data_IF_977504476725
#
_entry.id   IF_977504476725
#
_cell.length_a   1.000
_cell.length_b   1.000
_cell.length_c   1.000
_cell.angle_alpha   90.00
_cell.angle_beta   90.00
_cell.angle_gamma   90.00
#
_symmetry.space_group_name_H-M   'P 1'
#
loop_
_entity.id
_entity.type
_entity.pdbx_description
1 polymer ?
#
# COMPACT_ATOMS: atom_id res chain seq x y z
N UNK A 1 -73.93 45.70 38.29
CA UNK A 1 -73.71 44.89 37.86
C UNK A 1 -72.43 44.34 37.21
N UNK A 2 -71.14 44.07 37.75
CA UNK A 2 -70.05 43.47 36.86
C UNK A 2 -69.91 42.28 36.55
N UNK A 3 -69.77 41.90 35.46
CA UNK A 3 -69.75 40.59 35.11
C UNK A 3 -68.16 40.24 34.78
N UNK A 4 -67.76 39.14 35.44
CA UNK A 4 -66.41 38.80 35.53
C UNK A 4 -65.95 37.29 34.32
N UNK A 5 -65.48 38.03 33.83
CA UNK A 5 -65.07 37.18 32.66
C UNK A 5 -63.46 36.14 32.82
N UNK A 6 -64.15 34.66 33.07
CA UNK A 6 -63.03 33.92 33.35
C UNK A 6 -62.10 33.38 31.87
N UNK A 7 -61.20 34.35 31.67
CA UNK A 7 -60.11 33.29 31.17
C UNK A 7 -59.52 32.15 30.87
N UNK A 8 -59.99 30.88 30.13
CA UNK A 8 -59.00 29.93 30.59
C UNK A 8 -57.78 29.60 29.77
N UNK A 9 -56.95 29.75 30.30
CA UNK A 9 -55.37 29.44 29.80
C UNK A 9 -55.56 27.68 29.35
N UNK A 10 -55.39 27.20 27.94
CA UNK A 10 -55.09 26.26 28.06
C UNK A 10 -53.67 25.91 27.50
N UNK A 11 -53.17 25.62 28.41
CA UNK A 11 -51.38 24.82 28.12
C UNK A 11 -51.46 23.77 27.14
N UNK A 12 -50.96 24.01 25.86
CA UNK A 12 -50.70 22.42 25.32
C UNK A 12 -49.51 22.35 25.44
N UNK A 13 -49.39 20.83 26.17
CA UNK A 13 -47.89 20.64 26.52
C UNK A 13 -47.28 19.18 25.34
N UNK A 14 -46.72 19.71 24.30
CA UNK A 14 -45.76 19.36 23.40
C UNK A 14 -44.91 18.08 23.98
N UNK A 15 -45.67 16.94 23.99
CA UNK A 15 -44.92 15.52 24.59
C UNK A 15 -43.99 15.54 23.04
N UNK A 16 -42.39 16.11 22.84
CA UNK A 16 -41.80 15.51 22.40
C UNK A 16 -41.29 14.43 22.74
N UNK A 17 -41.60 13.41 21.78
CA UNK A 17 -41.04 12.25 22.15
C UNK A 17 -39.75 12.06 21.56
N UNK A 18 -38.77 12.03 21.94
CA UNK A 18 -37.49 11.38 21.63
C UNK A 18 -37.53 9.94 21.35
N UNK A 19 -37.56 9.55 19.90
CA UNK A 19 -37.15 8.51 19.86
C UNK A 19 -35.57 7.90 20.49
N UNK A 20 -35.73 6.83 20.55
CA UNK A 20 -34.49 6.14 21.08
C UNK A 20 -33.67 6.09 19.88
N UNK A 21 -32.06 7.20 19.79
CA UNK A 21 -31.66 7.03 19.15
C UNK A 21 -30.84 5.47 19.15
N UNK A 22 -31.57 4.54 18.07
CA UNK A 22 -30.77 3.39 18.07
C UNK A 22 -29.39 3.47 17.98
N UNK A 23 -28.53 2.59 18.62
CA UNK A 23 -26.80 2.74 18.82
C UNK A 23 -27.04 2.25 17.47
N UNK A 24 -26.78 2.56 16.44
CA UNK A 24 -26.40 2.92 14.97
C UNK A 24 -25.59 1.38 14.95
N UNK A 25 -25.65 0.16 14.70
CA UNK A 25 -24.87 -1.08 14.40
C UNK A 25 -24.23 -0.91 13.26
N UNK A 26 -22.96 -1.10 13.77
CA UNK A 26 -21.98 -0.86 12.84
C UNK A 26 -20.99 -2.12 12.20
N UNK A 27 -20.76 -2.14 11.56
CA UNK A 27 -19.81 -3.57 11.00
C UNK A 27 -18.56 -3.17 11.26
N UNK A 28 -17.67 -4.28 11.52
CA UNK A 28 -16.26 -3.85 11.96
C UNK A 28 -15.38 -4.42 11.23
N UNK A 29 -14.12 -3.61 10.68
CA UNK A 29 -13.19 -4.22 10.05
C UNK A 29 -11.57 -3.85 10.99
N UNK A 30 -11.34 -5.36 11.38
CA UNK A 30 -10.22 -5.39 11.65
C UNK A 30 -8.70 -5.02 11.56
N UNK A 31 -7.87 -3.98 11.92
CA UNK A 31 -6.69 -4.28 10.99
C UNK A 31 -5.29 -3.92 12.16
N UNK A 32 -4.71 -5.24 12.10
CA UNK A 32 -3.09 -5.14 12.14
C UNK A 32 -2.10 -4.77 11.89
N UNK A 33 -1.60 -3.33 12.10
CA UNK A 33 -0.59 -2.64 12.15
C UNK A 33 0.80 -2.20 12.57
N UNK A 34 1.60 -1.58 12.23
CA UNK A 34 2.89 -2.03 12.29
C UNK A 34 3.13 -0.50 12.86
N UNK A 35 2.36 0.23 13.72
CA UNK A 35 2.30 1.59 13.81
C UNK A 35 3.61 2.04 14.88
N UNK A 36 4.20 1.29 15.43
CA UNK A 36 5.65 1.37 15.81
C UNK A 36 6.41 0.11 15.24
N UNK A 37 7.53 0.55 15.02
CA UNK A 37 8.89 -0.11 14.74
C UNK A 37 9.35 -0.18 13.62
N UNK A 38 9.88 -1.08 12.28
CA UNK A 38 10.55 -0.86 10.95
C UNK A 38 9.01 -0.43 10.21
N UNK A 39 7.93 -0.87 10.60
CA UNK A 39 6.55 -1.04 9.42
C UNK A 39 5.79 0.22 9.66
N UNK A 40 6.05 1.42 10.77
CA UNK A 40 5.49 2.70 11.02
C UNK A 40 4.71 3.36 10.19
N UNK A 41 6.33 3.61 9.31
CA UNK A 41 5.47 4.75 7.91
C UNK A 41 4.14 4.22 7.02
N UNK A 42 4.87 2.96 6.31
CA UNK A 42 3.93 1.99 5.72
C UNK A 42 2.48 2.13 5.76
N UNK A 43 2.82 1.05 7.23
CA UNK A 43 1.56 1.08 8.00
C UNK A 43 0.43 2.04 8.59
N UNK A 44 1.26 3.06 8.71
CA UNK A 44 0.38 4.27 8.67
C UNK A 44 -0.77 4.41 7.56
N UNK A 45 0.50 4.79 6.06
CA UNK A 45 -0.33 5.14 5.39
C UNK A 45 -1.00 3.91 4.89
N UNK A 46 -1.63 2.85 5.53
CA UNK A 46 -2.45 1.85 5.37
C UNK A 46 -3.40 2.08 5.70
N UNK A 47 -3.45 2.50 7.25
CA UNK A 47 -4.17 2.99 7.86
C UNK A 47 -5.24 4.24 7.33
N UNK A 48 -4.58 5.02 7.22
CA UNK A 48 -4.85 6.33 6.41
C UNK A 48 -5.85 5.75 5.28
N UNK A 49 -5.26 5.10 4.22
CA UNK A 49 -6.07 4.90 2.97
C UNK A 49 -7.33 4.01 3.44
N UNK A 50 -7.44 3.12 4.63
CA UNK A 50 -8.62 2.81 5.20
C UNK A 50 -9.67 3.18 5.87
N UNK A 51 -8.98 4.28 6.19
CA UNK A 51 -10.13 5.29 7.19
C UNK A 51 -10.78 6.31 6.26
N UNK A 52 -9.73 7.02 5.37
CA UNK A 52 -10.17 7.59 3.95
C UNK A 52 -11.66 6.70 3.14
N UNK A 53 -11.45 5.89 3.23
CA UNK A 53 -12.42 4.78 2.11
C UNK A 53 -13.74 4.59 3.35
N UNK A 54 -13.84 4.09 4.48
CA UNK A 54 -14.38 3.91 5.37
C UNK A 54 -15.26 5.10 5.48
N UNK A 55 -14.45 6.65 5.93
CA UNK A 55 -14.98 7.77 5.63
C UNK A 55 -15.93 8.29 3.92
N UNK A 56 -15.49 8.04 3.10
CA UNK A 56 -16.12 7.72 1.46
C UNK A 56 -17.38 6.98 1.49
N UNK A 57 -17.31 5.72 2.07
CA UNK A 57 -18.38 4.92 2.31
C UNK A 57 -19.32 5.23 3.24
N UNK A 58 -19.24 5.71 4.30
CA UNK A 58 -19.91 6.02 5.41
C UNK A 58 -20.67 7.47 4.90
N UNK A 59 -20.03 8.33 3.92
CA UNK A 59 -20.54 9.49 3.56
C UNK A 59 -21.90 9.18 2.75
N UNK A 60 -21.73 8.17 1.80
CA UNK A 60 -22.50 7.18 1.25
C UNK A 60 -24.11 6.68 1.91
N UNK A 61 -24.03 6.18 3.18
CA UNK A 61 -24.99 5.69 3.97
C UNK A 61 -24.20 4.02 4.20
N UNK A 62 -23.19 3.94 3.99
CA UNK A 62 -22.53 2.54 4.86
C UNK A 62 -22.73 1.60 4.18
N UNK A 63 -22.58 0.54 4.46
CA UNK A 63 -23.16 -0.94 3.65
C UNK A 63 -23.93 -1.47 4.00
N UNK A 64 -25.22 -1.80 3.06
CA UNK A 64 -26.26 -2.63 3.83
C UNK A 64 -26.83 -1.89 4.94
N UNK A 65 -27.31 -0.82 4.77
CA UNK A 65 -27.83 0.42 5.86
C UNK A 65 -26.97 0.52 7.24
N UNK A 66 -25.82 0.01 7.00
CA UNK A 66 -24.90 0.15 8.45
C UNK A 66 -23.63 1.25 8.20
N UNK A 67 -22.94 1.64 8.92
CA UNK A 67 -21.80 1.97 8.97
C UNK A 67 -20.53 1.16 9.18
N UNK A 68 -19.71 1.63 8.55
CA UNK A 68 -18.09 0.55 8.59
C UNK A 68 -17.52 1.25 9.99
N UNK A 69 -16.62 0.55 10.97
CA UNK A 69 -16.32 1.27 11.66
C UNK A 69 -14.73 0.54 11.50
N UNK A 70 -13.37 0.89 11.65
CA UNK A 70 -12.11 0.49 11.96
C UNK A 70 -11.70 0.68 13.01
N UNK A 71 -11.54 -0.82 13.83
CA UNK A 71 -10.15 -0.95 14.96
C UNK A 71 -9.18 -1.33 14.32
N UNK A 72 -7.87 -0.83 15.07
CA UNK A 72 -6.68 -1.35 14.64
C UNK A 72 -6.30 -1.57 15.90
N UNK A 73 -4.62 -2.30 16.04
CA UNK A 73 -3.82 -2.66 16.93
C UNK A 73 -2.97 -2.61 16.54
N UNK A 74 -2.17 -2.15 17.26
CA UNK A 74 -0.48 -1.45 16.86
C UNK A 74 0.08 -3.19 17.45
N UNK A 75 0.68 -3.75 16.15
CA UNK A 75 1.36 -4.93 16.07
C UNK A 75 3.09 -4.90 16.44
N UNK A 76 3.46 -3.63 16.89
CA UNK A 76 4.69 -3.52 16.91
C UNK A 76 5.55 -4.02 16.03
N UNK A 77 5.59 -4.06 15.07
CA UNK A 77 5.82 -4.56 13.72
C UNK A 77 6.78 -6.37 14.25
N UNK A 78 5.64 -7.33 14.97
CA UNK A 78 6.43 -7.89 15.69
C UNK A 78 5.43 -9.34 15.42
N UNK A 79 5.85 -10.57 14.78
CA UNK A 79 4.56 -11.52 15.00
C UNK A 79 3.65 -11.93 16.01
N UNK A 80 4.51 -11.77 17.41
CA UNK A 80 4.08 -12.07 18.63
C UNK A 80 3.12 -11.18 18.96
N UNK A 81 3.25 -9.50 18.57
CA UNK A 81 2.42 -8.71 18.95
C UNK A 81 1.30 -8.83 18.04
N UNK A 82 1.37 -9.18 16.87
CA UNK A 82 0.40 -9.09 15.81
C UNK A 82 -0.41 -10.43 16.00
N UNK A 83 -0.05 -11.93 16.58
CA UNK A 83 -1.03 -12.30 17.08
C UNK A 83 -1.73 -11.94 18.31
N UNK A 84 -1.69 -11.46 19.30
CA UNK A 84 -2.40 -10.43 20.03
C UNK A 84 -3.29 -9.79 19.63
N UNK A 85 -3.23 -8.83 18.89
CA UNK A 85 -3.67 -7.93 17.86
C UNK A 85 -4.75 -8.59 17.34
N UNK A 86 -4.52 -9.82 16.59
CA UNK A 86 -5.70 -10.48 15.78
C UNK A 86 -6.75 -10.81 16.92
N UNK A 87 -6.15 -11.83 17.69
CA UNK A 87 -6.91 -12.37 18.46
C UNK A 87 -7.76 -11.52 19.46
N UNK A 88 -7.53 -10.24 19.97
CA UNK A 88 -7.92 -9.14 20.59
C UNK A 88 -9.19 -8.69 19.82
N UNK A 89 -9.06 -8.21 18.29
CA UNK A 89 -10.13 -7.74 17.77
C UNK A 89 -10.95 -8.60 17.22
N UNK A 90 -10.48 -10.19 17.35
CA UNK A 90 -12.10 -11.49 16.72
C UNK A 90 -12.66 -11.26 18.11
N UNK A 91 -11.83 -11.66 19.47
CA UNK A 91 -12.84 -11.75 20.60
C UNK A 91 -13.52 -10.40 21.10
N UNK A 92 -12.73 -9.18 21.20
CA UNK A 92 -13.28 -8.05 21.75
C UNK A 92 -14.68 -7.07 20.91
N UNK A 93 -13.79 -7.19 20.08
CA UNK A 93 -14.38 -6.60 18.85
C UNK A 93 -15.16 -6.63 17.90
N UNK A 94 -15.48 -8.22 17.66
CA UNK A 94 -16.18 -9.03 16.80
C UNK A 94 -16.10 -8.15 15.31
N UNK A 95 -14.86 -8.40 14.66
CA UNK A 95 -14.21 -8.20 13.72
C UNK A 95 -15.05 -8.83 12.68
N UNK A 96 -15.82 -8.41 11.43
CA UNK A 96 -16.27 -9.56 10.47
C UNK A 96 -15.27 -10.25 9.45
N UNK A 97 -14.39 -8.70 9.41
CA UNK A 97 -12.76 -9.06 8.87
C UNK A 97 -12.06 -8.72 8.67
N UNK A 98 -10.66 -8.79 8.29
CA UNK A 98 -9.71 -7.73 8.47
C UNK A 98 -8.97 -7.29 7.49
N UNK A 99 -8.48 -6.10 7.02
CA UNK A 99 -7.70 -5.22 6.28
C UNK A 99 -6.51 -5.11 7.20
N UNK A 100 -5.59 -5.59 6.50
CA UNK A 100 -4.50 -5.41 7.49
C UNK A 100 -2.68 -5.04 6.83
N UNK A 101 -2.06 -4.36 7.35
CA UNK A 101 -1.10 -4.16 7.14
C UNK A 101 0.12 -4.77 6.66
N UNK A 102 1.16 -3.95 6.41
CA UNK A 102 2.31 -5.23 5.02
C UNK A 102 3.19 -5.75 6.12
N UNK A 103 3.03 -5.89 7.62
CA UNK A 103 4.30 -6.66 8.05
C UNK A 103 3.97 -8.23 7.97
N UNK A 104 4.31 -9.12 7.17
CA UNK A 104 4.04 -10.02 6.10
C UNK A 104 3.86 -11.21 7.41
N UNK A 105 4.90 -10.81 8.52
CA UNK A 105 5.50 -12.19 9.06
C UNK A 105 4.55 -11.66 10.59
N UNK A 106 4.00 -11.18 10.67
CA UNK A 106 2.82 -10.86 11.85
C UNK A 106 1.51 -11.52 11.16
N UNK A 107 1.26 -11.07 10.02
CA UNK A 107 -0.20 -11.81 9.05
C UNK A 107 0.08 -13.02 8.78
N UNK A 108 1.22 -13.91 8.60
CA UNK A 108 1.28 -15.18 8.53
C UNK A 108 1.10 -15.86 10.12
N UNK A 109 1.53 -15.30 10.80
CA UNK A 109 1.15 -16.04 12.20
C UNK A 109 -0.01 -16.09 12.50
N UNK A 110 -1.10 -15.22 12.42
CA UNK A 110 -1.98 -15.50 12.64
C UNK A 110 -3.26 -15.98 11.71
N UNK A 111 -2.98 -15.81 10.56
CA UNK A 111 -3.51 -16.76 9.07
C UNK A 111 -4.06 -18.02 9.61
N UNK A 112 -3.57 -19.01 10.19
CA UNK A 112 -4.43 -20.69 10.46
C UNK A 112 -5.24 -20.43 11.32
N UNK A 113 -5.43 -19.43 12.76
CA UNK A 113 -6.37 -18.75 13.19
C UNK A 113 -7.69 -18.09 12.83
N UNK A 114 -7.07 -17.45 11.76
CA UNK A 114 -8.06 -16.21 11.09
C UNK A 114 -8.60 -17.51 10.74
N UNK A 115 -8.22 -17.71 9.33
CA UNK A 115 -8.51 -19.21 8.38
C UNK A 115 -9.93 -20.15 9.29
N UNK A 116 -9.61 -20.23 10.40
CA UNK A 116 -10.19 -21.14 11.26
C UNK A 116 -11.55 -20.67 11.45
N UNK A 117 -11.48 -19.54 11.69
CA UNK A 117 -12.90 -18.90 12.23
C UNK A 117 -13.38 -17.98 10.98
N UNK A 118 -13.04 -18.51 10.05
CA UNK A 118 -13.61 -18.47 8.63
C UNK A 118 -14.13 -16.54 8.23
N UNK A 119 -12.70 -16.38 8.88
CA UNK A 119 -12.30 -14.51 8.22
C UNK A 119 -11.81 -14.05 7.13
N UNK A 120 -12.48 -13.24 6.44
CA UNK A 120 -11.66 -13.03 5.52
C UNK A 120 -10.24 -11.91 5.56
N UNK A 121 -9.08 -12.05 4.70
CA UNK A 121 -7.98 -11.68 5.27
C UNK A 121 -7.64 -10.61 3.89
N UNK A 122 -8.19 -9.00 3.92
CA UNK A 122 -7.48 -8.65 3.23
C UNK A 122 -6.17 -7.41 3.36
N UNK A 123 -5.04 -7.73 2.54
CA UNK A 123 -3.39 -7.91 3.17
C UNK A 123 -2.67 -7.04 2.18
N UNK A 124 -1.70 -6.34 3.06
CA UNK A 124 -0.57 -5.57 2.42
C UNK A 124 0.52 -6.40 2.88
N UNK A 125 0.72 -7.54 1.97
CA UNK A 125 1.37 -8.55 2.02
C UNK A 125 0.97 -9.88 0.87
N UNK A 126 2.71 -10.22 0.71
CA UNK A 126 3.13 -11.37 -0.04
C UNK A 126 2.33 -12.55 0.87
N UNK A 127 1.62 -13.51 0.15
CA UNK A 127 1.40 -14.35 0.85
C UNK A 127 2.28 -15.66 0.71
N UNK A 128 2.66 -16.20 1.76
CA UNK A 128 3.22 -17.93 1.62
C UNK A 128 2.32 -18.65 0.96
N UNK A 129 2.63 -19.56 0.40
CA UNK A 129 2.14 -20.93 -0.55
C UNK A 129 1.53 -21.64 0.62
N UNK A 130 0.25 -21.34 1.53
CA UNK A 130 -0.38 -22.25 2.60
C UNK A 130 -1.73 -22.58 1.96
N UNK A 131 -2.61 -23.80 1.71
CA UNK A 131 -3.13 -23.75 0.65
C UNK A 131 -4.30 -23.53 1.07
N UNK A 132 -4.57 -23.70 2.40
CA UNK A 132 -5.29 -23.60 3.58
C UNK A 132 -5.95 -22.17 3.56
N UNK A 133 -4.89 -21.14 4.09
CA UNK A 133 -4.83 -19.79 4.86
C UNK A 133 -4.75 -19.30 3.31
N UNK A 134 -4.14 -19.37 1.87
CA UNK A 134 -4.86 -18.99 0.78
C UNK A 134 -6.01 -18.41 1.10
N UNK A 135 -7.37 -19.45 0.89
CA UNK A 135 -8.44 -19.11 0.56
C UNK A 135 -9.06 -18.12 1.13
N UNK A 136 -8.66 -17.55 2.26
CA UNK A 136 -9.36 -16.53 2.94
C UNK A 136 -8.45 -15.45 2.74
N UNK A 137 -7.63 -15.11 2.92
CA UNK A 137 -6.37 -14.13 2.09
C UNK A 137 -6.28 -13.82 1.27
N UNK A 138 -6.24 -12.25 0.75
CA UNK A 138 -5.81 -11.66 -0.42
C UNK A 138 -5.38 -10.62 -0.38
N UNK A 139 -3.78 -10.95 -1.32
CA UNK A 139 -2.82 -10.00 -1.22
C UNK A 139 -3.12 -8.28 -2.06
N UNK A 140 -3.15 -7.18 -1.82
CA UNK A 140 -3.23 -6.07 -2.79
C UNK A 140 -1.48 -5.76 -3.15
N UNK A 141 -0.84 -6.18 -2.77
CA UNK A 141 0.93 -5.83 -3.16
C UNK A 141 0.91 -6.97 -4.61
N UNK A 142 1.68 -6.09 -5.50
CA UNK A 142 1.87 -6.73 -6.57
C UNK A 142 3.31 -7.42 -6.18
N UNK A 143 3.31 -8.54 -7.37
CA UNK A 143 4.44 -9.28 -7.17
C UNK A 143 5.47 -9.25 -6.94
N UNK A 144 6.60 -9.51 -6.42
CA UNK A 144 7.95 -8.50 -6.47
C UNK A 144 8.87 -8.34 -7.13
N UNK A 145 8.82 -9.62 -8.06
CA UNK A 145 9.16 -9.94 -9.57
C UNK A 145 8.78 -8.68 -10.46
N UNK A 146 7.27 -7.96 -10.72
CA UNK A 146 7.18 -6.66 -11.55
C UNK A 146 7.86 -5.30 -10.97
N UNK A 147 8.56 -5.09 -9.91
CA UNK A 147 9.45 -4.27 -9.25
C UNK A 147 11.12 -4.52 -10.29
N UNK A 148 11.35 -5.60 -10.14
CA UNK A 148 12.71 -6.19 -10.54
C UNK A 148 12.32 -6.08 -12.40
N UNK A 149 11.53 -6.80 -12.82
CA UNK A 149 11.44 -6.79 -14.47
C UNK A 149 11.54 -5.18 -15.14
N UNK A 150 10.32 -4.05 -14.04
CA UNK A 150 10.16 -3.00 -14.56
C UNK A 150 11.67 -2.07 -14.73
N UNK A 151 12.66 -2.05 -13.80
CA UNK A 151 13.83 -1.78 -13.73
C UNK A 151 14.85 -2.70 -14.51
N UNK A 152 14.75 -3.56 -15.04
CA UNK A 152 15.73 -4.51 -15.80
C UNK A 152 14.99 -4.64 -17.27
N UNK A 153 13.90 -4.31 -17.79
CA UNK A 153 13.62 -3.61 -18.95
C UNK A 153 13.80 -2.20 -19.36
N UNK A 154 14.04 -1.48 -18.56
CA UNK A 154 14.00 -0.04 -18.94
C UNK A 154 16.01 -0.30 -19.17
N UNK A 155 16.36 -0.78 -18.24
CA UNK A 155 18.39 -0.82 -18.33
C UNK A 155 18.41 -1.75 -19.84
N UNK A 156 17.53 -2.60 -20.12
CA UNK A 156 17.34 -3.29 -21.12
C UNK A 156 17.12 -2.70 -22.54
N UNK A 157 16.50 -1.58 -22.48
CA UNK A 157 15.94 -1.12 -23.68
C UNK A 157 15.65 0.42 -24.08
N UNK A 158 16.55 0.80 -23.10
CA UNK A 158 16.32 2.09 -22.61
C UNK A 158 18.11 2.72 -22.71
N UNK A 159 18.90 1.81 -22.65
CA UNK A 159 20.79 2.03 -21.85
C UNK A 159 21.26 1.00 -22.50
N UNK A 160 22.60 1.70 -22.63
CA UNK A 160 24.04 0.38 -23.44
C UNK A 160 24.24 -0.11 -22.35
N UNK A 161 23.49 -0.44 -20.42
CA UNK A 161 24.39 -1.00 -19.51
C UNK A 161 23.88 -1.99 -19.34
N UNK A 162 24.90 -3.05 -19.68
CA UNK A 162 24.51 -4.85 -19.37
C UNK A 162 25.06 -5.14 -17.70
N UNK A 163 26.21 -4.54 -17.13
CA UNK A 163 26.75 -4.61 -15.50
C UNK A 163 26.20 -3.61 -14.77
N UNK A 164 25.51 -4.70 -13.73
CA UNK A 164 24.73 -3.57 -12.61
C UNK A 164 25.59 -3.95 -11.07
N UNK A 165 25.25 -3.84 -10.16
CA UNK A 165 25.48 -3.92 -9.01
C UNK A 165 24.00 -3.65 -8.15
N UNK A 166 24.39 -4.51 -7.03
CA UNK A 166 22.77 -4.86 -6.19
C UNK A 166 23.53 -4.46 -4.87
N UNK A 167 23.03 -3.06 -3.93
CA UNK A 167 23.13 -2.78 -2.95
C UNK A 167 21.92 -2.91 -2.15
N UNK A 168 22.17 -4.16 -1.23
CA UNK A 168 20.59 -4.53 -0.24
C UNK A 168 20.91 -4.45 0.84
N UNK A 169 20.11 -4.27 1.82
CA UNK A 169 19.51 -4.56 3.25
C UNK A 169 19.30 -5.76 3.77
N UNK A 170 20.27 -6.39 4.79
CA UNK A 170 19.55 -7.93 5.20
C UNK A 170 18.51 -8.43 5.39
N UNK A 171 17.48 -7.74 5.36
CA UNK A 171 15.71 -8.27 5.95
C UNK A 171 15.47 -8.84 4.70
N UNK A 172 14.53 -9.51 5.48
CA UNK A 172 14.15 -10.92 5.21
C UNK A 172 13.16 -9.84 3.78
N UNK A 173 12.73 -8.85 3.39
CA UNK A 173 12.18 -8.23 2.52
C UNK A 173 13.42 -8.19 1.35
N UNK A 174 14.82 -7.50 2.50
CA UNK A 174 16.29 -7.06 1.29
C UNK A 174 16.43 -8.21 0.39
N UNK A 175 16.48 -9.26 1.64
CA UNK A 175 16.79 -11.02 0.45
C UNK A 175 16.18 -11.37 -0.02
N UNK A 176 14.82 -11.36 -0.01
CA UNK A 176 13.79 -12.05 -1.20
C UNK A 176 14.28 -10.95 -2.52
N UNK A 177 14.46 -9.47 -2.61
CA UNK A 177 14.38 -9.06 -4.06
C UNK A 177 15.82 -9.22 -4.38
N UNK A 178 16.62 -9.35 -3.44
CA UNK A 178 17.97 -9.17 -3.94
C UNK A 178 18.30 -10.76 -4.86
N UNK A 179 17.63 -11.83 -4.14
CA UNK A 179 17.28 -13.11 -4.80
C UNK A 179 16.90 -12.91 -6.05
N UNK A 180 15.39 -12.69 -6.26
CA UNK A 180 14.87 -12.66 -7.87
C UNK A 180 15.79 -11.47 -8.05
N UNK A 181 16.72 -10.64 -8.04
CA UNK A 181 17.09 -9.75 -9.02
C UNK A 181 18.53 -10.32 -9.43
N UNK A 182 19.07 -11.34 -8.56
CA UNK A 182 19.87 -11.88 -9.23
C UNK A 182 19.24 -13.29 -10.28
N UNK A 183 18.08 -13.83 -9.83
CA UNK A 183 17.82 -14.74 -10.71
C UNK A 183 17.12 -14.35 -12.41
N UNK A 184 16.63 -13.52 -12.55
CA UNK A 184 15.94 -12.64 -13.21
C UNK A 184 17.23 -11.72 -14.27
N UNK A 185 18.65 -11.71 -13.48
CA UNK A 185 19.22 -10.48 -14.33
C UNK A 185 19.63 -11.02 -15.58
N UNK A 186 19.66 -12.38 -15.80
CA UNK A 186 20.42 -13.00 -16.93
C UNK A 186 18.95 -13.45 -18.12
N UNK A 187 17.54 -13.08 -17.81
CA UNK A 187 16.47 -13.06 -18.82
C UNK A 187 16.57 -11.97 -19.63
N UNK A 188 16.93 -10.58 -18.63
CA UNK A 188 17.74 -9.45 -19.08
C UNK A 188 18.73 -9.38 -20.19
N UNK A 189 19.41 -9.80 -19.97
CA UNK A 189 20.85 -9.49 -20.65
C UNK A 189 22.04 -9.34 -19.60
N UNK A 190 21.66 -8.82 -18.53
CA UNK A 190 21.84 -8.21 -17.50
C UNK A 190 23.17 -9.26 -17.01
N UNK A 191 24.30 -9.02 -16.41
CA UNK A 191 25.42 -9.67 -15.59
C UNK A 191 25.38 -8.64 -13.94
N UNK A 192 25.30 -9.27 -13.06
CA UNK A 192 25.53 -9.03 -11.90
C UNK A 192 27.44 -8.98 -11.61
N UNK A 193 27.85 -7.90 -11.54
CA UNK A 193 28.49 -7.24 -11.65
C UNK A 193 29.67 -7.36 -9.90
N UNK A 194 28.69 -6.84 -8.93
CA UNK A 194 29.10 -7.11 -7.54
C UNK A 194 26.94 -7.05 -6.48
N UNK A 195 27.44 -7.56 -5.73
CA UNK A 195 26.48 -7.93 -4.71
C UNK A 195 26.88 -7.27 -3.55
N UNK A 196 26.51 -6.46 -2.62
CA UNK A 196 26.87 -5.75 -1.32
C UNK A 196 25.50 -6.10 -0.97
N UNK A 197 26.14 -5.87 0.71
CA UNK A 197 24.98 -5.46 1.55
C UNK A 197 25.49 -4.57 2.67
N UNK A 198 24.26 -3.67 3.36
CA UNK A 198 24.84 -2.95 4.13
C UNK A 198 23.96 -3.24 5.51
N UNK A 199 24.37 -2.33 6.61
CA UNK A 199 23.09 -2.06 7.53
C UNK A 199 22.30 -0.88 7.76
N UNK A 200 20.75 -1.27 8.25
CA UNK A 200 19.90 -0.32 8.08
C UNK A 200 20.36 1.10 8.84
N UNK A 201 21.24 1.27 9.59
CA UNK A 201 21.85 2.07 10.60
C UNK A 201 23.12 2.63 10.28
N UNK A 202 23.54 2.07 8.85
CA UNK A 202 24.74 2.11 8.28
C UNK A 202 24.82 4.17 7.71
N UNK A 203 25.86 4.82 8.64
CA UNK A 203 25.87 6.34 7.78
C UNK A 203 26.77 6.60 6.37
N UNK A 204 26.96 5.24 5.80
CA UNK A 204 28.58 5.54 4.91
C UNK A 204 28.25 4.73 4.02
N UNK A 205 28.24 4.49 2.84
CA UNK A 205 28.22 3.15 1.99
C UNK A 205 29.41 3.31 0.93
N UNK A 206 30.31 4.46 1.27
CA UNK A 206 31.68 4.58 -0.10
C UNK A 206 32.49 3.12 -0.52
N UNK A 207 31.98 2.29 0.60
CA UNK A 207 33.02 1.17 0.39
C UNK A 207 32.16 0.14 -0.61
N UNK A 208 30.86 0.14 -0.48
CA UNK A 208 30.39 -0.55 -0.95
C UNK A 208 29.79 -0.38 -2.46
N UNK A 209 29.72 0.68 -2.42
CA UNK A 209 29.69 1.52 -3.67
C UNK A 209 31.04 1.85 -4.11
N UNK A 210 31.57 2.13 -3.81
CA UNK A 210 33.15 2.04 -4.48
C UNK A 210 33.71 0.48 -4.85
N UNK A 211 33.78 -0.60 -4.33
CA UNK A 211 33.37 -2.02 -4.44
C UNK A 211 32.62 -2.56 -5.86
N UNK A 212 31.10 -2.00 -6.01
CA UNK A 212 30.58 -1.83 -7.10
C UNK A 212 30.76 -1.21 -7.91
N UNK A 213 31.54 -0.05 -7.89
CA UNK A 213 31.95 0.60 -9.30
C UNK A 213 33.55 -0.09 -10.20
N UNK A 214 34.41 -0.45 -8.67
CA UNK A 214 35.69 -1.45 -9.42
C UNK A 214 35.23 -2.63 -9.95
N UNK A 215 33.97 -2.93 -9.90
CA UNK A 215 34.07 -4.32 -10.55
C UNK A 215 32.90 -3.97 -12.15
N UNK A 216 32.81 -2.75 -12.17
CA UNK A 216 32.71 -2.26 -13.52
C UNK A 216 31.12 -2.45 -13.84
N UNK A 217 30.52 -2.09 -12.98
CA UNK A 217 28.78 -1.89 -12.37
C UNK A 217 28.70 -0.19 -13.45
N UNK A 218 27.35 -0.62 -14.55
CA UNK A 218 26.94 0.50 -14.96
C UNK A 218 26.10 1.46 -13.75
N UNK A 219 25.30 0.85 -13.41
CA UNK A 219 24.27 0.89 -12.63
C UNK A 219 24.29 0.32 -11.08
N UNK A 220 23.35 0.68 -10.02
CA UNK A 220 23.22 0.18 -8.99
C UNK A 220 21.68 -0.16 -8.50
N UNK A 221 21.44 -1.34 -8.72
CA UNK A 221 20.63 -1.46 -7.92
C UNK A 221 20.17 -1.28 -6.40
N UNK A 222 19.67 -0.49 -6.11
CA UNK A 222 19.41 -0.49 -4.45
C UNK A 222 17.64 -1.11 -3.86
N UNK A 223 18.27 -1.91 -3.06
CA UNK A 223 17.40 -2.40 -2.75
C UNK A 223 17.02 -2.31 -1.13
N UNK A 224 16.46 -1.11 -0.59
CA UNK A 224 16.30 -0.95 0.71
C UNK A 224 15.24 0.42 0.99
N UNK A 225 15.18 0.89 1.58
CA UNK A 225 14.21 2.16 1.98
C UNK A 225 14.79 3.18 3.45
N UNK A 226 14.28 3.78 3.36
CA UNK A 226 14.26 5.11 4.24
C UNK A 226 15.20 6.24 3.92
N UNK A 227 16.27 6.51 4.78
CA UNK A 227 17.40 7.50 4.91
C UNK A 227 18.53 7.07 4.35
N UNK A 228 18.61 5.74 3.88
CA UNK A 228 19.52 4.75 3.26
C UNK A 228 19.79 5.21 1.94
N UNK A 229 18.48 5.62 1.10
CA UNK A 229 18.64 6.07 -0.52
C UNK A 229 18.98 7.28 -0.24
N UNK A 230 18.89 8.65 0.83
CA UNK A 230 19.55 9.75 0.57
C UNK A 230 21.35 9.29 0.95
N UNK A 231 21.43 8.56 1.54
CA UNK A 231 23.14 8.36 2.08
C UNK A 231 23.54 7.91 0.71
N UNK A 232 23.60 7.09 0.14
CA UNK A 232 23.95 6.24 -0.96
C UNK A 232 23.92 7.60 -2.44
N UNK A 233 22.96 8.17 -2.50
CA UNK A 233 22.96 9.22 -3.49
C UNK A 233 24.29 10.62 -2.93
N UNK A 234 23.86 10.77 -1.83
CA UNK A 234 25.73 11.44 -1.30
C UNK A 234 26.81 11.03 -1.76
N UNK A 235 26.88 9.95 -1.18
CA UNK A 235 28.18 8.64 -1.33
C UNK A 235 28.23 8.79 -3.24
N UNK A 236 27.59 7.97 -4.34
CA UNK A 236 27.84 8.67 -5.33
C UNK A 236 28.42 9.56 -5.88
N UNK A 237 27.71 11.40 -5.30
CA UNK A 237 28.11 12.32 -5.77
C UNK A 237 29.77 12.49 -5.19
N UNK A 238 29.53 12.31 -3.96
CA UNK A 238 30.90 12.48 -3.10
C UNK A 238 31.86 11.75 -3.80
N UNK A 239 31.85 10.27 -4.43
CA UNK A 239 32.94 9.85 -5.16
C UNK A 239 33.59 10.07 -6.53
N UNK A 240 32.40 11.34 -7.21
CA UNK A 240 32.42 11.73 -8.23
C UNK A 240 32.15 10.76 -9.19
N UNK A 241 31.15 9.98 -9.03
CA UNK A 241 31.13 8.72 -9.98
C UNK A 241 29.70 8.63 -10.88
N UNK A 242 29.87 8.45 -12.26
CA UNK A 242 28.70 8.80 -12.93
C UNK A 242 28.45 7.18 -13.17
N UNK A 243 27.37 7.38 -11.81
CA UNK A 243 26.24 5.68 -12.13
C UNK A 243 24.84 6.50 -11.51
N UNK A 244 24.24 4.90 -12.52
CA UNK A 244 22.78 5.34 -12.64
C UNK A 244 22.15 4.49 -11.33
N UNK A 245 21.36 5.27 -10.30
CA UNK A 245 20.91 4.77 -9.24
C UNK A 245 19.28 4.25 -9.30
N UNK A 246 19.06 2.79 -9.53
CA UNK A 246 17.79 2.52 -9.48
C UNK A 246 17.34 1.95 -8.05
N UNK A 247 16.39 2.64 -7.10
CA UNK A 247 15.84 2.08 -6.30
C UNK A 247 14.47 1.24 -6.31
N UNK A 248 14.09 0.67 -5.14
CA UNK A 248 12.86 0.06 -5.12
C UNK A 248 11.54 1.27 -4.58
N UNK A 249 10.61 0.35 -5.14
CA UNK A 249 9.03 0.98 -5.16
C UNK A 249 8.55 1.52 -3.55
N UNK A 250 9.12 0.71 -2.41
CA UNK A 250 9.08 1.12 -1.12
C UNK A 250 9.80 2.24 -0.60
N UNK A 251 9.81 3.47 -0.90
CA UNK A 251 9.88 5.05 -0.76
C UNK A 251 8.99 5.95 -0.70
N UNK A 252 8.92 6.85 0.55
CA UNK A 252 8.55 7.91 0.71
C UNK A 252 8.48 8.68 -0.04
N UNK A 253 7.62 9.44 -0.65
CA UNK A 253 7.68 10.51 -1.06
C UNK A 253 8.73 11.65 -1.18
N UNK A 254 8.55 11.94 0.03
CA UNK A 254 9.55 13.12 0.48
C UNK A 254 11.12 12.73 -0.04
N UNK A 255 11.41 11.27 0.71
CA UNK A 255 12.58 10.70 0.74
C UNK A 255 13.27 10.58 -0.78
N UNK A 256 12.49 10.44 -2.00
CA UNK A 256 12.45 10.63 -3.36
C UNK A 256 12.76 11.55 -3.97
N UNK A 257 11.95 12.72 -2.92
CA UNK A 257 11.87 14.12 -3.92
C UNK A 257 13.76 14.68 -3.55
N UNK A 258 14.32 14.27 -2.19
CA UNK A 258 15.25 14.55 -1.63
C UNK A 258 16.68 13.87 -2.57
N UNK A 259 16.85 12.90 -2.00
CA UNK A 259 17.40 12.12 -2.83
C UNK A 259 17.67 12.49 -4.41
N UNK A 260 16.33 12.57 -5.44
CA UNK A 260 16.31 12.78 -6.67
C UNK A 260 16.92 14.23 -7.22
N UNK A 261 17.07 15.21 -5.83
CA UNK A 261 17.88 16.20 -6.12
C UNK A 261 19.03 16.16 -5.96
N UNK A 262 19.71 14.90 -5.41
CA UNK A 262 21.18 15.05 -5.46
C UNK A 262 21.61 14.44 -6.75
N UNK A 263 21.12 13.55 -7.30
CA UNK A 263 21.49 12.85 -8.59
C UNK A 263 20.95 13.44 -9.84
N UNK A 264 19.13 13.68 -9.63
CA UNK A 264 19.08 14.28 -11.05
C UNK A 264 18.43 13.46 -11.55
N UNK A 265 18.60 13.32 -12.90
CA UNK A 265 17.84 12.42 -13.91
C UNK A 265 18.82 11.07 -14.13
N UNK A 266 19.84 10.97 -12.66
CA UNK A 266 20.40 9.53 -12.60
C UNK A 266 19.81 8.56 -11.76
N UNK A 267 18.79 9.33 -10.66
CA UNK A 267 17.85 8.46 -9.91
C UNK A 267 16.68 8.35 -10.60
N UNK A 268 16.44 6.44 -10.26
CA UNK A 268 15.12 6.47 -10.91
C UNK A 268 14.46 5.36 -10.12
N UNK A 269 12.87 4.89 -9.99
CA UNK A 269 13.01 4.19 -9.17
C UNK A 269 11.29 4.03 -10.31
N UNK A 270 11.04 2.09 -10.04
CA UNK A 270 9.57 2.17 -10.29
C UNK A 270 8.61 2.93 -9.33
N UNK A 271 7.61 3.31 -9.69
CA UNK A 271 6.87 4.28 -9.48
C UNK A 271 5.34 3.19 -9.82
N UNK A 272 4.11 3.25 -9.07
CA UNK A 272 2.55 3.41 -9.34
C UNK A 272 2.15 4.35 -9.54
N UNK A 273 1.45 4.30 -10.91
CA UNK A 273 1.41 5.78 -11.72
C UNK A 273 0.42 6.94 -10.66
N UNK A 274 -0.51 6.51 -9.83
CA UNK A 274 -1.19 7.15 -8.40
C UNK A 274 -0.26 7.85 -8.17
N UNK A 275 1.48 7.42 -7.75
CA UNK A 275 1.95 8.53 -7.18
C UNK A 275 2.94 9.58 -8.10
N UNK A 276 2.70 9.44 -9.33
CA UNK A 276 2.99 10.42 -10.56
C UNK A 276 1.39 11.88 -10.40
N UNK A 277 0.69 10.79 -10.40
CA UNK A 277 -0.82 11.62 -10.36
C UNK A 277 -1.10 12.61 -9.47
N UNK A 278 -0.46 12.11 -7.87
CA UNK A 278 -0.47 13.36 -6.92
C UNK A 278 0.00 14.79 -7.52
N UNK A 279 0.65 14.99 -8.86
CA UNK A 279 1.43 16.08 -9.21
C UNK A 279 0.65 16.42 -10.50
N UNK A 280 0.09 15.52 -11.22
CA UNK A 280 -0.63 15.87 -12.36
C UNK A 280 -1.72 14.35 -12.78
N UNK A 281 -2.64 14.57 -12.61
CA UNK A 281 -3.61 13.75 -12.70
C UNK A 281 -3.72 13.34 -14.17
N UNK A 282 -3.04 13.91 -15.26
CA UNK A 282 -3.13 13.51 -16.74
C UNK A 282 -2.24 12.61 -17.39
N UNK A 283 -0.76 12.02 -16.24
CA UNK A 283 0.04 10.93 -16.13
C UNK A 283 -1.33 9.78 -16.40
N UNK A 284 -2.33 9.55 -15.65
CA UNK A 284 -3.05 8.76 -15.94
C UNK A 284 -4.53 8.72 -17.35
N UNK A 285 -3.56 7.82 -18.69
CA UNK A 285 -4.22 8.03 -19.68
C UNK A 285 -5.38 7.30 -19.63
N UNK A 286 -5.58 6.23 -19.06
CA UNK A 286 -6.92 5.23 -19.34
C UNK A 286 -8.11 6.15 -18.45
N UNK A 287 -9.39 6.23 -18.95
CA UNK A 287 -10.06 7.17 -18.63
C UNK A 287 -10.67 6.47 -16.94
N UNK A 288 -10.80 5.20 -16.97
CA UNK A 288 -11.54 4.36 -15.78
C UNK A 288 -10.71 4.36 -14.39
N UNK A 289 -9.59 4.00 -14.55
CA UNK A 289 -8.22 4.30 -14.09
C UNK A 289 -8.21 5.88 -13.88
N UNK A 290 -8.35 6.88 -14.74
CA UNK A 290 -8.10 7.95 -14.16
C UNK A 290 -9.04 8.63 -13.17
N UNK A 291 -10.89 8.55 -13.32
CA UNK A 291 -11.34 8.34 -12.64
C UNK A 291 -11.51 7.99 -10.86
N UNK A 292 -11.12 6.95 -11.02
CA UNK A 292 -10.82 5.88 -9.50
C UNK A 292 -9.29 6.78 -9.04
N UNK A 293 -8.61 7.27 -9.61
CA UNK A 293 -7.40 8.12 -9.38
C UNK A 293 -8.24 9.78 -8.59
N UNK A 294 -9.03 9.93 -9.52
CA UNK A 294 -9.13 11.38 -9.41
C UNK A 294 -10.26 10.91 -7.68
N UNK A 295 -10.91 9.93 -7.97
CA UNK A 295 -12.12 9.88 -6.28
C UNK A 295 -11.30 9.70 -4.94
N UNK A 296 -9.92 8.78 -5.27
CA UNK A 296 -9.48 9.02 -4.19
C UNK A 296 -8.52 10.09 -3.76
N UNK A 297 -7.52 10.82 -5.08
CA UNK A 297 -6.89 11.71 -4.82
C UNK A 297 -7.84 13.31 -3.79
N UNK A 298 -8.90 12.96 -4.34
CA UNK A 298 -9.91 14.48 -3.80
C UNK A 298 -9.58 14.35 -2.47
N UNK A 299 -10.08 13.13 -1.90
CA UNK A 299 -9.77 13.13 0.03
C UNK A 299 -8.82 13.04 0.36
N UNK A 300 -7.70 12.55 -0.40
CA UNK A 300 -6.45 11.92 0.17
C UNK A 300 -5.83 13.95 0.37
N UNK A 301 -6.11 14.58 -0.65
CA UNK A 301 -5.58 15.96 -0.69
C UNK A 301 -6.26 16.75 0.15
N UNK A 302 -7.07 16.48 0.42
CA UNK A 302 -8.28 17.47 1.17
C UNK A 302 -7.74 16.80 3.03
N UNK A 303 -7.38 15.82 3.08
CA UNK A 303 -6.98 15.64 4.43
C UNK A 303 -5.62 15.50 4.76
N UNK A 304 -4.94 15.30 3.38
CA UNK A 304 -3.22 15.20 4.27
C UNK A 304 -2.47 15.92 3.54
N UNK A 305 -2.79 17.07 2.76
CA UNK A 305 -2.38 17.97 1.54
C UNK A 305 -1.55 17.15 0.48
N UNK A 306 -0.20 17.02 -0.46
CA UNK A 306 0.13 16.94 -1.66
C UNK A 306 1.52 16.07 -1.44
N UNK A 307 2.17 15.86 -0.34
CA UNK A 307 3.05 15.34 0.33
C UNK A 307 2.92 13.91 0.87
N UNK A 308 1.55 13.38 1.03
CA UNK A 308 1.21 11.88 1.48
C UNK A 308 1.81 10.65 0.61
N UNK A 309 1.66 9.77 0.85
CA UNK A 309 2.63 8.92 0.07
C UNK A 309 1.34 8.22 -0.68
N UNK A 310 0.91 7.96 -1.86
CA UNK A 310 -0.40 7.71 -2.39
C UNK A 310 -0.27 6.40 -2.76
N UNK A 311 0.86 5.51 -2.79
CA UNK A 311 1.21 4.00 -2.95
C UNK A 311 0.21 3.08 -2.46
N UNK A 312 0.55 3.16 -1.00
CA UNK A 312 0.02 2.17 -0.10
C UNK A 312 -1.55 3.25 0.53
N UNK A 313 -1.70 3.97 0.50
CA UNK A 313 -2.63 5.06 1.03
C UNK A 313 -3.82 4.27 0.10
N UNK A 314 -3.11 3.99 -1.61
CA UNK A 314 -4.35 3.98 -2.62
C UNK A 314 -4.61 2.24 -2.58
N UNK A 315 -3.92 1.77 -2.67
CA UNK A 315 -4.46 -0.15 -2.33
C UNK A 315 -5.23 -0.22 -0.90
N UNK A 316 -4.96 0.38 -0.10
CA UNK A 316 -5.47 0.15 1.22
C UNK A 316 -7.09 0.56 1.20
N UNK A 317 -7.51 1.85 0.13
CA UNK A 317 -8.51 2.38 -0.42
C UNK A 317 -8.98 1.27 -1.49
N UNK A 318 -8.59 1.23 -2.26
CA UNK A 318 -9.10 0.15 -2.93
C UNK A 318 -9.49 -1.25 -2.68
N UNK A 319 -8.59 -1.79 -1.62
CA UNK A 319 -8.91 -3.35 -0.89
C UNK A 319 -10.39 -2.74 -0.06
N UNK A 320 -10.33 -1.60 0.57
CA UNK A 320 -11.76 -1.90 1.15
C UNK A 320 -12.98 -1.67 0.59
N UNK A 321 -12.73 -0.53 -0.56
CA UNK A 321 -13.82 -0.57 -1.67
C UNK A 321 -14.08 -1.99 -2.20
N UNK A 322 -13.32 -2.58 -2.48
CA UNK A 322 -13.57 -3.82 -3.38
C UNK A 322 -13.92 -4.86 -2.37
N UNK A 323 -13.65 -5.06 -0.54
CA UNK A 323 -14.37 -5.84 0.36
C UNK A 323 -16.34 -4.75 0.35
N UNK A 324 -16.62 -3.74 0.06
CA UNK A 324 -17.21 -3.39 -0.23
C UNK A 324 -18.41 -3.89 -0.65
N UNK A 325 -18.07 -3.74 -2.10
CA UNK A 325 -18.84 -4.77 -3.24
C UNK A 325 -18.77 -5.56 -3.31
N UNK A 326 -17.95 -6.49 -2.13
CA UNK A 326 -18.08 -8.36 -2.18
C UNK A 326 -19.26 -8.08 -1.21
N UNK A 327 -19.16 -7.45 -0.21
CA UNK A 327 -20.76 -7.59 0.54
C UNK A 327 -21.81 -6.91 0.54
N UNK A 328 -21.99 -6.18 -0.57
CA UNK A 328 -23.20 -5.93 -1.38
C UNK A 328 -23.80 -7.03 -2.17
N UNK A 329 -22.73 -7.50 -3.19
CA UNK A 329 -22.79 -8.79 -3.93
C UNK A 329 -23.50 -9.80 -2.97
N UNK A 330 -22.76 -9.95 -2.03
CA UNK A 330 -23.12 -11.40 -1.08
C UNK A 330 -24.56 -11.21 -0.08
N UNK A 331 -24.62 -9.65 0.10
CA UNK A 331 -25.86 -9.30 0.48
C UNK A 331 -25.62 -9.52 2.34
N UNK A 332 -25.04 -9.73 2.31
CA UNK A 332 -24.53 -10.81 3.89
C UNK A 332 -22.54 -9.90 4.59
N UNK A 333 -22.49 -9.94 5.65
CA UNK A 333 -21.22 -10.14 6.01
C UNK A 333 -20.60 -11.44 6.55
N UNK A 334 -21.33 -11.95 6.51
CA UNK A 334 -20.54 -13.61 6.19
C UNK A 334 -19.49 -13.68 5.74
N UNK A 335 -18.46 -14.22 6.54
CA UNK A 335 -16.93 -13.98 6.26
C UNK A 335 -17.27 -15.24 4.77
N UNK A 336 -18.01 -16.41 4.87
CA UNK A 336 -17.66 -17.06 3.65
C UNK A 336 -18.48 -16.28 2.37
N UNK A 337 -19.70 -16.01 2.65
CA UNK A 337 -20.55 -15.21 1.70
C UNK A 337 -19.03 -14.17 1.24
N UNK A 338 -19.03 -13.15 2.12
CA UNK A 338 -18.16 -12.18 1.24
C UNK A 338 -16.79 -12.66 0.51
N UNK A 339 -16.38 -14.05 0.92
CA UNK A 339 -15.04 -14.74 0.36
C UNK A 339 -15.53 -14.75 -1.09
N UNK A 340 -16.63 -15.99 -0.99
CA UNK A 340 -16.99 -16.34 -2.44
C UNK A 340 -17.44 -15.25 -3.26
N UNK A 341 -17.94 -14.41 -2.75
CA UNK A 341 -18.32 -13.05 -3.61
C UNK A 341 -17.23 -11.88 -3.80
N UNK A 342 -16.46 -12.45 -3.47
CA UNK A 342 -15.06 -11.69 -3.35
C UNK A 342 -14.17 -12.14 -5.02
N UNK A 343 -14.51 -13.35 -5.01
CA UNK A 343 -13.43 -14.21 -5.74
C UNK A 343 -14.49 -14.08 -7.44
N UNK A 344 -15.81 -13.76 -7.15
CA UNK A 344 -16.65 -13.26 -8.59
C UNK A 344 -16.85 -12.10 -8.60
N UNK A 345 -16.14 -10.74 -8.25
CA UNK A 345 -16.08 -9.19 -8.56
C UNK A 345 -15.34 -9.48 -10.16
N UNK A 346 -14.82 -10.55 -10.23
CA UNK A 346 -13.84 -9.99 -11.60
C UNK A 346 -13.15 -8.91 -11.55
N UNK A 347 -12.41 -8.36 -13.06
CA UNK A 347 -11.99 -7.44 -12.18
C UNK A 347 -12.13 -5.77 -12.31
N UNK A 348 -11.47 -5.20 -11.51
CA UNK A 348 -11.29 -4.30 -10.88
C UNK A 348 -10.28 -3.18 -11.08
N UNK A 349 -10.86 -1.83 -11.79
CA UNK A 349 -9.87 -0.73 -12.17
C UNK A 349 -9.72 0.00 -10.68
N UNK A 350 -8.99 0.07 -9.69
CA UNK A 350 -8.99 0.68 -8.36
C UNK A 350 -8.04 1.79 -8.79
N UNK A 351 -7.48 3.00 -7.86
CA UNK A 351 -6.80 4.17 -7.91
C UNK A 351 -5.40 3.73 -7.87
N UNK A 352 -5.35 2.55 -6.72
CA UNK A 352 -3.49 1.97 -7.09
C UNK A 352 -2.82 1.00 -7.91
N UNK A 353 -4.05 -0.02 -8.58
CA UNK A 353 -3.70 -0.75 -9.73
C UNK A 353 -4.78 -1.08 -10.29
N UNK A 354 -4.95 -1.62 -11.30
CA UNK A 354 -5.84 -2.77 -11.55
C UNK A 354 -5.48 -4.15 -10.75
N UNK A 355 -6.98 -4.77 -10.81
CA UNK A 355 -6.94 -5.95 -9.83
C UNK A 355 -7.93 -7.15 -10.50
N UNK A 356 -7.50 -8.36 -10.48
CA UNK A 356 -8.30 -9.38 -10.82
C UNK A 356 -8.18 -10.46 -9.75
N UNK A 357 -8.67 -10.72 -8.86
CA UNK A 357 -9.36 -11.49 -7.96
C UNK A 357 -9.97 -12.99 -8.47
N UNK A 358 -9.73 -14.40 -8.12
CA UNK A 358 -10.79 -15.36 -8.91
C UNK A 358 -10.42 -16.50 -7.49
N UNK A 359 -11.09 -17.69 -7.51
CA UNK A 359 -11.34 -18.55 -6.29
C UNK A 359 -10.03 -19.63 -6.20
N UNK A 360 -8.74 -19.43 -7.65
CA UNK A 360 -7.61 -19.89 -8.21
C UNK A 360 -6.45 -18.52 -8.14
N UNK A 361 -6.59 -17.24 -7.55
CA UNK A 361 -5.79 -16.02 -7.92
C UNK A 361 -6.39 -14.79 -6.73
N UNK A 362 -5.49 -15.16 -5.42
CA UNK A 362 -5.73 -14.43 -4.18
C UNK A 362 -4.56 -13.16 -4.42
N UNK A 363 -3.76 -13.46 -5.37
CA UNK A 363 -2.85 -12.08 -5.64
C UNK A 363 -3.34 -11.00 -6.57
N UNK A 364 -4.32 -10.10 -6.49
CA UNK A 364 -5.19 -9.18 -7.03
C UNK A 364 -4.29 -8.79 -8.76
N UNK A 365 -3.16 -8.37 -8.11
CA UNK A 365 -2.05 -7.28 -8.98
C UNK A 365 -1.19 -8.13 -9.90
N UNK A 366 -2.00 -8.15 -11.02
CA UNK A 366 -1.45 -9.43 -12.25
C UNK A 366 -0.84 -9.36 -13.40
N UNK A 367 -0.60 -7.63 -13.28
CA UNK A 367 0.40 -7.25 -13.67
C UNK A 367 1.33 -5.85 -13.81
N UNK A 368 2.33 -5.72 -13.93
CA UNK A 368 2.88 -4.39 -13.47
C UNK A 368 2.23 -3.39 -13.33
N UNK A 369 1.91 -2.86 -12.21
CA UNK A 369 1.71 -1.48 -11.73
C UNK A 369 2.43 -0.28 -11.97
N UNK A 370 4.04 -0.52 -12.06
CA UNK A 370 5.11 -0.07 -12.17
C UNK A 370 5.49 0.76 -13.63
N UNK A 371 5.54 2.32 -13.77
CA UNK A 371 6.84 2.96 -14.69
C UNK A 371 8.11 3.26 -13.86
N UNK A 372 9.15 3.66 -14.56
CA UNK A 372 9.82 3.93 -14.02
C UNK A 372 9.97 6.05 -14.63
N UNK A 373 10.18 5.89 -12.99
CA UNK A 373 10.00 7.16 -12.58
C UNK A 373 11.36 8.13 -12.33
N UNK A 374 11.56 9.18 -12.29
CA UNK A 374 12.74 9.99 -11.60
C UNK A 374 12.10 11.33 -10.85
N UNK A 375 12.47 12.28 -10.49
CA UNK A 375 12.35 13.80 -10.36
C UNK A 375 12.80 14.56 -11.14
N UNK A 376 12.03 15.79 -11.85
CA UNK A 376 12.28 16.49 -12.52
C UNK A 376 12.96 17.82 -11.49
N UNK A 377 13.33 18.96 -12.26
CA UNK A 377 13.48 20.33 -12.06
C UNK A 377 12.86 20.81 -11.12
N UNK A 378 11.36 20.77 -11.07
CA UNK A 378 10.47 21.67 -10.23
C UNK A 378 10.34 20.36 -9.05
N UNK A 379 11.10 19.60 -8.86
CA UNK A 379 10.65 18.58 -7.99
C UNK A 379 9.75 17.86 -7.56
N UNK A 380 9.26 17.67 -8.59
CA UNK A 380 7.76 16.67 -8.82
C UNK A 380 8.46 15.33 -9.57
N UNK A 381 7.71 14.47 -10.05
CA UNK A 381 7.42 13.24 -10.51
C UNK A 381 7.35 12.82 -11.45
N UNK A 382 8.50 12.63 -12.12
CA UNK A 382 7.71 12.59 -14.01
C UNK A 382 8.30 10.88 -14.18
N UNK A 383 7.59 10.55 -15.15
CA UNK A 383 7.59 9.29 -16.32
C UNK A 383 9.25 9.69 -17.03
N UNK A 384 9.88 8.34 -16.57
CA UNK A 384 11.34 8.22 -17.45
C UNK A 384 10.94 7.09 -18.48
N UNK A 385 9.85 5.84 -18.14
CA UNK A 385 9.99 5.10 -18.55
C UNK A 385 8.38 4.09 -18.42
N UNK A 386 7.79 3.72 -19.27
CA UNK A 386 6.31 3.11 -19.30
C UNK A 386 5.98 2.20 -20.07
N UNK A 387 7.05 1.57 -20.08
CA UNK A 387 7.00 0.57 -20.31
C UNK A 387 6.69 -0.40 -22.19
N UNK A 388 6.73 1.14 -23.02
CA UNK A 388 6.89 1.50 -24.46
C UNK A 388 7.92 1.48 -25.08
#
# INVERSE_FOLDING_TARGET
>A
MRSRNTLILATLLALTTALPVSAQDVYVVGSSLGLTGYGSITDGHWRDGLQLAIDAVNAKGGVLGKKLKLVYEDNKSTPQQAVVAYRKMMSEDKVFAFDSGCISAGNFAAASFVTKAKLPMFLCSILPRLPDEQKWAFSFLPPPKFEVDSRYEYLKNKTDIRKVGILGDPSPYGTLMRNIAVEEAKNYGLEIAANESYQQDDADFSVQVGHINAAGAGAIIMIGQGNAVITVSNNIKNLGLNKMLLLGSINERELLVEAGQVLGEQYLFPAPIIQLAVDDINVITDPKARAAGEAFLAPLKAKFGSKVDSSQTSRAWDSLLMMVKAIEAAKTIDGTGVRDAFEKLGPYVGAGAPYDFSETQHVGITKSPYVIAYVNKDGKLAIKYDGR
#
